data_IF_109046537807
#
_entry.id   IF_109046537807
#
_cell.length_a   1.000
_cell.length_b   1.000
_cell.length_c   1.000
_cell.angle_alpha   90.00
_cell.angle_beta   90.00
_cell.angle_gamma   90.00
#
_symmetry.space_group_name_H-M   'P 1'
#
loop_
_entity.id
_entity.type
_entity.pdbx_description
1 polymer ?
#
# COMPACT_ATOMS: atom_id res chain seq x y z
N UNK A 1 24.17 14.90 -2.34
CA UNK A 1 23.52 14.24 -3.17
C UNK A 1 23.84 12.61 -3.40
N UNK A 2 23.02 11.98 -2.98
CA UNK A 2 23.00 10.10 -2.82
C UNK A 2 21.91 9.70 -3.66
N UNK A 3 22.09 9.36 -4.95
CA UNK A 3 20.99 8.17 -5.66
C UNK A 3 20.44 6.89 -5.35
N UNK A 4 19.47 6.67 -5.14
CA UNK A 4 19.34 4.92 -5.18
C UNK A 4 18.80 4.66 -6.18
N UNK A 5 18.95 3.56 -6.83
CA UNK A 5 18.35 2.61 -7.45
C UNK A 5 17.55 1.69 -7.35
N UNK A 6 16.14 1.92 -8.05
CA UNK A 6 15.01 0.53 -7.74
C UNK A 6 14.49 0.81 -9.18
N UNK A 7 13.96 -0.21 -9.82
CA UNK A 7 12.69 -0.83 -10.55
C UNK A 7 11.51 0.32 -11.01
N UNK A 8 11.44 1.28 -10.37
CA UNK A 8 10.41 2.38 -9.82
C UNK A 8 10.68 3.05 -11.29
N UNK A 9 8.95 3.72 -11.63
CA UNK A 9 8.80 4.65 -12.83
C UNK A 9 9.96 5.71 -12.44
N UNK A 10 10.47 6.00 -11.04
CA UNK A 10 11.01 7.41 -11.16
C UNK A 10 12.62 7.06 -10.34
N UNK A 11 13.34 8.04 -10.64
CA UNK A 11 14.72 7.76 -9.83
C UNK A 11 14.58 9.08 -8.38
N UNK A 12 14.75 8.64 -7.61
CA UNK A 12 15.05 8.50 -6.02
C UNK A 12 16.33 9.36 -5.35
N UNK A 13 16.38 10.69 -5.18
CA UNK A 13 17.73 10.78 -4.76
C UNK A 13 17.69 11.80 -3.26
N UNK A 14 18.49 11.52 -2.61
CA UNK A 14 18.54 12.34 -1.01
C UNK A 14 19.59 13.33 -1.69
N UNK A 15 19.03 14.34 -0.59
CA UNK A 15 19.96 15.74 -1.13
C UNK A 15 19.79 16.40 0.41
N UNK A 16 21.19 16.84 0.68
CA UNK A 16 21.75 17.44 1.94
C UNK A 16 20.83 16.67 3.18
N UNK A 17 20.79 15.36 3.30
CA UNK A 17 20.02 14.99 4.12
C UNK A 17 18.98 15.26 4.86
N UNK A 18 18.31 16.02 4.41
CA UNK A 18 17.47 16.21 4.74
C UNK A 18 16.21 16.45 3.39
N UNK A 19 16.06 16.63 2.72
CA UNK A 19 15.17 16.23 1.43
C UNK A 19 15.66 14.64 0.44
N UNK A 20 14.01 14.41 0.20
CA UNK A 20 14.20 13.59 -0.99
C UNK A 20 13.57 14.06 -1.84
N UNK A 21 14.34 14.08 -3.31
CA UNK A 21 13.84 14.36 -4.94
C UNK A 21 12.93 12.90 -5.76
N UNK A 22 11.94 12.86 -5.92
CA UNK A 22 11.73 11.90 -6.84
C UNK A 22 11.45 12.65 -8.46
N UNK A 23 12.21 12.23 -9.31
CA UNK A 23 12.02 12.25 -10.69
C UNK A 23 11.96 11.48 -11.66
N UNK A 24 10.40 11.69 -12.06
CA UNK A 24 9.66 10.89 -13.84
C UNK A 24 10.45 10.69 -14.45
N UNK A 25 10.66 9.15 -14.70
CA UNK A 25 11.37 8.90 -16.35
C UNK A 25 10.34 8.83 -17.04
N UNK A 26 8.65 8.33 -16.74
CA UNK A 26 8.05 8.77 -18.03
C UNK A 26 6.82 9.67 -17.31
N UNK A 27 6.75 11.20 -18.24
CA UNK A 27 6.09 11.79 -17.52
C UNK A 27 4.72 11.31 -18.67
N UNK A 28 3.58 11.65 -17.72
CA UNK A 28 2.24 11.53 -18.20
C UNK A 28 1.36 12.78 -17.82
N UNK A 29 0.34 12.99 -18.60
CA UNK A 29 -0.35 13.82 -18.97
C UNK A 29 -1.34 14.02 -17.91
N UNK A 30 -1.91 15.30 -16.93
CA UNK A 30 -2.97 14.86 -16.12
C UNK A 30 -2.17 15.41 -15.00
N UNK A 31 -3.26 15.16 -13.86
CA UNK A 31 -2.72 15.22 -12.49
C UNK A 31 -2.37 13.83 -11.96
N UNK A 32 -0.85 14.21 -11.41
CA UNK A 32 -0.05 13.07 -10.64
C UNK A 32 -0.89 12.94 -9.11
N UNK A 33 -1.20 11.96 -8.94
CA UNK A 33 -1.23 11.53 -7.64
C UNK A 33 -0.88 11.94 -6.53
N UNK A 34 0.57 11.44 -6.38
CA UNK A 34 1.51 11.96 -5.37
C UNK A 34 1.45 13.89 -5.24
N UNK A 35 1.63 14.18 -6.44
CA UNK A 35 1.24 15.57 -6.12
C UNK A 35 -0.31 16.15 -5.79
N UNK A 36 -0.57 15.69 -5.87
CA UNK A 36 -2.64 15.84 -5.43
C UNK A 36 -2.73 15.68 -3.85
N UNK A 37 -2.41 14.22 -3.64
CA UNK A 37 -2.38 13.69 -2.51
C UNK A 37 -1.00 14.53 -1.41
N UNK A 38 -0.05 14.78 -1.55
CA UNK A 38 1.12 15.59 -0.88
C UNK A 38 0.50 16.67 -0.76
N UNK A 39 0.13 17.48 -1.77
CA UNK A 39 -0.72 18.99 -1.19
C UNK A 39 -1.46 19.08 -0.55
N UNK A 40 -2.57 17.90 -0.49
CA UNK A 40 -3.32 17.90 0.23
C UNK A 40 -3.41 17.26 1.56
N UNK A 41 -1.99 16.50 2.09
CA UNK A 41 -1.90 16.00 3.17
C UNK A 41 -0.83 17.29 3.91
N UNK A 42 -0.17 17.99 3.15
CA UNK A 42 0.61 18.94 3.75
C UNK A 42 -0.35 20.16 3.59
N UNK A 43 -0.86 20.79 3.15
CA UNK A 43 -1.23 22.27 3.02
C UNK A 43 -2.76 22.10 3.62
N UNK A 44 -3.84 21.46 3.51
CA UNK A 44 -5.08 21.70 3.74
C UNK A 44 -5.19 21.01 4.92
N UNK A 45 -4.97 19.34 5.05
CA UNK A 45 -5.16 18.87 6.41
C UNK A 45 -3.83 19.15 7.40
N UNK A 46 -2.86 18.96 6.86
CA UNK A 46 -1.44 18.95 8.00
C UNK A 46 -1.19 17.96 8.80
N UNK A 47 -1.00 16.79 7.65
CA UNK A 47 -1.27 15.12 8.22
C UNK A 47 0.19 14.91 9.06
N UNK A 48 0.33 14.79 10.23
CA UNK A 48 1.94 14.83 10.83
C UNK A 48 2.74 13.80 10.57
N UNK A 49 1.86 12.33 9.71
CA UNK A 49 2.39 10.91 9.64
C UNK A 49 2.96 10.51 8.37
N UNK A 50 3.22 11.74 7.61
CA UNK A 50 3.35 11.44 6.23
C UNK A 50 4.64 12.46 5.98
N UNK A 51 5.72 12.51 4.88
CA UNK A 51 6.90 13.63 4.29
C UNK A 51 5.87 14.41 3.95
N UNK A 52 6.09 16.19 4.21
CA UNK A 52 5.86 16.82 3.78
C UNK A 52 6.24 17.23 2.54
N UNK A 53 5.12 17.57 1.17
CA UNK A 53 5.37 18.22 -0.19
C UNK A 53 5.99 19.64 -0.14
N UNK A 54 7.18 19.41 -0.63
CA UNK A 54 8.45 20.54 -0.45
C UNK A 54 8.23 21.42 -1.54
N UNK A 55 7.82 20.88 -2.71
CA UNK A 55 8.38 21.38 -3.86
C UNK A 55 7.78 20.26 -5.06
N UNK A 56 7.48 20.85 -6.45
CA UNK A 56 7.00 20.28 -7.41
C UNK A 56 7.43 21.05 -8.73
N UNK A 57 8.23 20.15 -9.91
CA UNK A 57 8.44 20.63 -11.53
C UNK A 57 7.21 19.95 -12.09
N UNK A 58 6.79 20.88 -12.73
CA UNK A 58 5.79 20.48 -14.00
C UNK A 58 6.20 21.03 -15.48
N UNK A 59 5.65 20.37 -16.43
CA UNK A 59 6.06 20.59 -17.71
C UNK A 59 4.57 21.09 -17.85
N UNK A 60 4.97 21.96 -18.83
CA UNK A 60 3.56 23.03 -19.17
C UNK A 60 3.51 22.58 -21.00
N UNK A 61 2.48 22.30 -21.33
CA UNK A 61 2.57 22.66 -22.50
C UNK A 61 1.11 22.89 -23.30
N UNK A 62 0.87 24.31 -23.09
CA UNK A 62 -0.40 24.89 -22.97
C UNK A 62 -1.14 24.23 -21.91
N UNK A 63 -2.53 23.51 -22.11
CA UNK A 63 -3.68 23.03 -21.08
C UNK A 63 -2.77 21.99 -21.01
N UNK A 64 -2.02 21.15 -21.14
CA UNK A 64 -1.59 19.91 -20.14
C UNK A 64 -0.72 20.40 -19.36
N UNK A 65 -0.47 19.78 -18.12
CA UNK A 65 0.55 19.42 -17.73
C UNK A 65 1.00 18.15 -16.97
N UNK A 66 2.44 17.68 -17.04
CA UNK A 66 3.21 16.53 -16.88
C UNK A 66 3.59 16.51 -15.42
N UNK A 67 3.59 15.74 -14.57
CA UNK A 67 4.60 16.34 -13.64
C UNK A 67 5.89 15.71 -13.91
N UNK A 68 7.22 16.46 -13.56
CA UNK A 68 8.72 16.13 -13.84
C UNK A 68 9.61 15.97 -12.06
N UNK A 69 8.96 16.23 -11.22
CA UNK A 69 9.45 15.93 -10.17
C UNK A 69 9.11 16.23 -9.28
N UNK A 70 9.22 16.06 -7.72
CA UNK A 70 8.72 16.21 -6.48
C UNK A 70 10.15 16.65 -5.56
N UNK A 71 9.66 17.30 -4.34
CA UNK A 71 10.57 17.16 -3.81
C UNK A 71 10.11 16.89 -2.04
N UNK A 72 10.17 15.93 -1.46
CA UNK A 72 9.61 15.94 -0.06
C UNK A 72 10.50 15.97 1.01
N UNK A 73 10.14 16.49 2.45
CA UNK A 73 11.09 16.25 3.36
C UNK A 73 11.49 14.70 3.71
N UNK A 74 12.54 14.66 4.18
CA UNK A 74 13.36 13.54 4.86
C UNK A 74 12.98 13.29 5.81
N UNK A 75 12.09 11.66 6.09
CA UNK A 75 11.90 11.31 7.30
C UNK A 75 12.88 10.45 7.43
N UNK A 76 13.85 10.57 8.90
CA UNK A 76 14.61 10.14 9.39
C UNK A 76 14.15 8.86 10.47
N UNK A 77 14.26 7.61 9.66
CA UNK A 77 13.60 6.36 10.28
C UNK A 77 14.31 5.04 10.14
N UNK A 78 14.22 3.85 11.41
CA UNK A 78 14.65 2.77 11.51
C UNK A 78 14.44 1.71 10.26
N UNK A 79 14.24 1.69 9.27
CA UNK A 79 13.22 0.58 8.36
C UNK A 79 11.69 0.82 7.70
N UNK A 80 11.61 0.19 7.26
CA UNK A 80 10.01 -0.32 6.92
C UNK A 80 9.44 -1.29 7.92
N UNK A 81 8.02 -1.51 8.02
CA UNK A 81 7.34 -2.70 8.74
C UNK A 81 7.62 -3.83 7.57
N UNK A 82 7.62 -3.99 7.15
CA UNK A 82 8.09 -5.44 5.69
C UNK A 82 9.57 -6.07 6.34
N UNK A 83 10.44 -5.32 7.18
CA UNK A 83 11.77 -5.35 7.13
C UNK A 83 11.61 -6.45 8.31
N UNK A 84 10.57 -5.42 9.71
CA UNK A 84 10.42 -5.44 10.80
C UNK A 84 9.75 -6.97 10.96
N UNK A 85 8.76 -7.03 10.65
CA UNK A 85 7.47 -7.84 9.96
C UNK A 85 8.17 -9.17 9.70
N UNK A 86 9.47 -9.05 8.31
CA UNK A 86 10.16 -10.61 7.94
C UNK A 86 10.93 -10.83 9.14
N UNK A 87 11.95 -10.02 9.84
CA UNK A 87 13.01 -10.23 10.73
C UNK A 87 12.17 -10.96 12.13
N UNK A 88 11.07 -10.43 12.73
CA UNK A 88 10.27 -11.21 13.51
C UNK A 88 9.89 -12.22 13.49
N UNK A 89 9.06 -12.61 11.82
CA UNK A 89 8.72 -14.39 11.37
C UNK A 89 10.05 -15.12 11.30
N UNK A 90 11.38 -14.59 10.72
CA UNK A 90 12.48 -15.23 10.80
C UNK A 90 12.57 -15.87 12.16
N UNK A 91 12.80 -14.90 13.50
CA UNK A 91 12.81 -15.14 14.73
C UNK A 91 11.80 -15.92 15.30
N UNK A 92 10.61 -16.18 14.67
CA UNK A 92 9.77 -16.95 15.20
C UNK A 92 9.74 -18.43 14.62
N UNK A 93 10.20 -18.42 13.73
CA UNK A 93 10.50 -19.86 12.38
C UNK A 93 11.63 -20.63 13.53
N UNK A 94 12.95 -19.89 13.42
CA UNK A 94 14.35 -20.17 14.36
C UNK A 94 13.65 -20.65 15.72
N UNK A 95 12.92 -20.31 16.54
CA UNK A 95 12.95 -20.47 17.92
C UNK A 95 11.38 -21.98 18.17
N UNK A 96 10.61 -22.12 16.87
CA UNK A 96 9.80 -23.23 17.13
C UNK A 96 10.70 -24.36 16.73
N UNK A 97 11.74 -24.05 15.78
CA UNK A 97 12.72 -25.25 14.93
C UNK A 97 13.86 -25.39 16.72
N UNK A 98 13.77 -24.85 17.66
CA UNK A 98 14.79 -24.53 18.55
C UNK A 98 13.74 -25.00 19.74
N UNK A 99 12.60 -24.70 19.64
CA UNK A 99 12.20 -25.20 21.24
C UNK A 99 11.50 -26.52 20.75
N UNK A 100 11.26 -27.13 19.42
CA UNK A 100 11.20 -28.10 19.17
C UNK A 100 12.42 -29.61 19.67
N UNK A 101 13.46 -28.79 19.86
CA UNK A 101 14.48 -29.26 20.83
C UNK A 101 14.89 -28.90 22.04
N UNK A 102 13.88 -28.24 22.56
CA UNK A 102 14.50 -28.23 24.08
C UNK A 102 13.01 -27.56 24.76
N UNK A 103 12.60 -28.28 25.95
CA UNK A 103 11.48 -28.50 26.72
C UNK A 103 11.66 -26.89 27.80
N UNK A 104 12.14 -26.00 27.41
CA UNK A 104 12.05 -24.79 28.75
C UNK A 104 10.78 -23.54 27.82
N UNK A 105 10.21 -23.11 28.81
CA UNK A 105 9.20 -21.69 28.61
C UNK A 105 10.18 -20.98 28.17
N UNK A 106 10.67 -20.41 27.00
CA UNK A 106 11.01 -18.96 26.29
C UNK A 106 10.61 -17.47 26.95
N UNK A 107 11.10 -16.95 28.45
CA UNK A 107 10.50 -15.45 28.53
C UNK A 107 10.92 -14.60 27.19
N UNK A 108 9.65 -14.23 26.12
CA UNK A 108 9.96 -13.34 25.49
C UNK A 108 8.48 -12.55 24.94
N UNK A 109 7.98 -12.21 26.19
CA UNK A 109 7.06 -11.01 26.10
C UNK A 109 7.89 -9.57 25.75
N UNK A 110 8.65 -9.28 25.43
CA UNK A 110 9.56 -8.07 24.29
C UNK A 110 9.38 -8.32 23.37
N UNK A 111 9.86 -8.85 22.61
CA UNK A 111 9.89 -8.99 20.96
C UNK A 111 8.97 -8.75 20.07
N UNK A 112 7.95 -9.80 20.95
CA UNK A 112 6.32 -9.85 20.34
C UNK A 112 5.62 -8.45 20.75
N UNK A 113 5.96 -8.20 22.16
CA UNK A 113 5.21 -7.13 22.73
C UNK A 113 5.87 -6.01 21.62
N UNK A 114 6.55 -6.15 21.00
CA UNK A 114 7.12 -4.79 20.18
C UNK A 114 6.92 -4.78 19.04
N UNK A 115 6.93 -5.81 18.46
CA UNK A 115 6.12 -6.29 16.76
C UNK A 115 4.88 -5.55 16.82
N UNK A 116 4.07 -6.39 17.85
CA UNK A 116 2.85 -6.04 18.37
C UNK A 116 2.11 -4.76 18.30
N UNK A 117 2.77 -3.93 18.78
CA UNK A 117 2.96 -2.09 19.04
C UNK A 117 3.12 -1.62 17.66
N UNK A 118 4.21 -2.04 16.83
CA UNK A 118 4.51 -1.49 15.39
C UNK A 118 3.03 -1.86 14.98
N UNK A 119 2.79 -2.96 14.59
CA UNK A 119 1.32 -3.44 13.58
C UNK A 119 0.16 -2.52 14.72
N UNK A 120 0.27 -1.94 16.18
CA UNK A 120 -0.99 -1.17 16.44
C UNK A 120 -0.99 0.14 15.99
N UNK A 121 0.17 0.96 15.78
CA UNK A 121 0.37 1.71 15.23
C UNK A 121 0.27 2.01 14.03
N UNK A 122 0.83 1.18 13.09
CA UNK A 122 0.35 1.30 11.71
C UNK A 122 -0.99 1.31 11.54
N UNK A 123 -1.75 0.24 12.11
CA UNK A 123 -3.37 0.43 11.95
C UNK A 123 -3.84 1.37 12.41
N UNK A 124 -3.71 2.17 13.53
CA UNK A 124 -4.16 3.65 13.99
C UNK A 124 -3.35 4.78 12.98
N UNK A 125 -2.50 4.35 12.29
CA UNK A 125 -2.12 5.86 11.27
C UNK A 125 -2.70 5.61 10.16
N UNK A 126 -2.73 4.60 9.71
CA UNK A 126 -3.98 4.32 8.47
C UNK A 126 -5.24 4.65 8.38
N UNK A 127 -5.67 4.43 10.17
CA UNK A 127 -7.11 4.97 10.03
C UNK A 127 -7.07 6.73 10.52
N UNK A 128 -6.01 6.89 10.64
CA UNK A 128 -5.88 8.75 10.81
C UNK A 128 -5.59 9.32 9.68
N UNK A 129 -5.34 8.77 8.58
CA UNK A 129 -4.97 8.96 7.57
C UNK A 129 -6.21 8.86 6.93
N UNK A 130 -7.00 8.03 6.73
CA UNK A 130 -8.25 7.68 5.99
C UNK A 130 -9.59 9.18 6.61
N UNK A 131 -9.05 9.41 7.45
CA UNK A 131 -10.13 9.97 8.26
C UNK A 131 -9.67 11.51 8.19
N UNK A 132 -8.30 11.91 7.63
CA UNK A 132 -7.82 13.30 7.36
C UNK A 132 -8.50 13.53 5.29
N UNK A 133 -8.38 12.29 5.20
CA UNK A 133 -8.56 11.94 3.28
C UNK A 133 -10.04 12.40 3.29
N UNK A 134 -10.97 11.79 4.28
CA UNK A 134 -12.29 12.23 4.60
C UNK A 134 -12.78 13.46 5.15
N UNK A 135 -11.91 14.60 5.34
CA UNK A 135 -12.36 15.56 6.51
C UNK A 135 -12.89 16.41 5.69
N UNK A 136 -12.40 16.69 4.89
CA UNK A 136 -12.81 18.09 3.88
C UNK A 136 -13.87 17.27 2.70
N UNK A 137 -15.34 17.98 3.08
CA UNK A 137 -16.55 18.05 1.76
C UNK A 137 -16.60 19.33 1.26
N UNK A 138 -15.54 20.29 1.19
CA UNK A 138 -16.23 21.73 0.53
C UNK A 138 -14.88 21.45 -0.80
N UNK A 139 -14.11 20.60 -0.85
CA UNK A 139 -13.31 20.09 -2.09
C UNK A 139 -13.58 18.71 -2.48
N UNK A 140 -14.36 19.25 -3.91
CA UNK A 140 -15.09 18.09 -4.62
C UNK A 140 -13.84 17.13 -4.53
N UNK A 141 -12.56 17.00 -4.98
CA UNK A 141 -11.98 16.14 -5.35
C UNK A 141 -11.28 15.33 -4.04
N UNK A 142 -11.68 15.22 -2.90
CA UNK A 142 -11.37 15.08 -1.64
C UNK A 142 -13.21 14.84 -0.71
N UNK A 143 -13.75 15.43 -1.65
CA UNK A 143 -15.35 15.09 -0.42
C UNK A 143 -15.72 13.74 -1.07
N UNK A 144 -16.06 13.31 0.91
CA UNK A 144 -16.24 11.84 0.97
C UNK A 144 -17.45 11.64 0.01
N UNK A 145 -17.86 10.58 -0.92
CA UNK A 145 -19.19 10.19 -1.49
C UNK A 145 -19.82 9.01 -0.92
N UNK A 146 -20.89 9.06 -0.64
CA UNK A 146 -21.58 7.84 -0.04
C UNK A 146 -21.68 6.68 -1.15
N UNK A 147 -20.87 5.50 -0.88
CA UNK A 147 -21.02 4.17 -1.31
C UNK A 147 -22.68 3.78 -1.77
N UNK A 148 -22.73 3.73 -2.84
CA UNK A 148 -23.61 2.92 -3.34
C UNK A 148 -24.10 1.34 -3.77
N UNK A 149 -25.28 0.93 -3.96
CA UNK A 149 -25.39 -0.53 -3.81
C UNK A 149 -24.68 -0.77 -5.99
N UNK A 150 -25.07 0.09 -6.54
CA UNK A 150 -24.36 0.02 -7.65
C UNK A 150 -23.12 0.02 -7.85
N UNK A 151 -22.06 0.73 -6.99
CA UNK A 151 -20.43 0.82 -6.95
C UNK A 151 -20.20 -0.57 -6.12
N UNK A 152 -21.08 -1.24 -4.70
CA UNK A 152 -20.51 -2.38 -4.98
C UNK A 152 -20.29 -3.72 -5.71
N UNK A 153 -21.89 -3.59 -6.41
CA UNK A 153 -22.49 -4.34 -7.62
C UNK A 153 -21.04 -4.50 -8.73
N UNK A 154 -20.90 -3.39 -9.07
CA UNK A 154 -19.42 -2.84 -10.06
C UNK A 154 -18.41 -3.59 -9.67
N UNK A 155 -18.16 -3.70 -8.33
CA UNK A 155 -16.48 -3.73 -7.85
C UNK A 155 -16.58 -5.47 -7.63
N UNK A 156 -17.74 -5.97 -7.03
CA UNK A 156 -17.86 -7.25 -6.98
C UNK A 156 -17.70 -7.77 -8.31
N UNK A 157 -18.15 -7.35 -9.41
CA UNK A 157 -18.53 -8.22 -11.06
C UNK A 157 -16.79 -7.81 -11.12
N UNK A 158 -16.21 -6.59 -10.79
CA UNK A 158 -14.69 -6.53 -11.60
C UNK A 158 -14.05 -7.42 -10.88
N UNK A 159 -14.13 -7.99 -9.64
CA UNK A 159 -13.39 -8.70 -9.25
C UNK A 159 -13.65 -10.03 -9.15
N UNK A 160 -14.77 -10.72 -9.48
CA UNK A 160 -15.25 -12.30 -10.12
C UNK A 160 -14.89 -12.17 -11.51
N UNK A 161 -14.56 -11.22 -12.85
CA UNK A 161 -14.47 -11.20 -13.84
C UNK A 161 -12.58 -11.48 -13.37
N UNK A 162 -11.83 -10.19 -12.56
CA UNK A 162 -10.19 -10.88 -12.49
C UNK A 162 -9.96 -12.26 -12.41
N UNK A 163 -10.81 -12.47 -11.17
CA UNK A 163 -10.75 -14.02 -10.66
C UNK A 163 -10.56 -14.84 -11.96
N UNK A 164 -12.18 -14.89 -12.84
CA UNK A 164 -12.03 -15.75 -13.58
C UNK A 164 -10.82 -15.77 -14.62
N UNK A 165 -10.11 -14.53 -14.84
CA UNK A 165 -9.21 -14.56 -16.01
C UNK A 165 -8.06 -15.91 -15.32
N UNK A 166 -7.57 -15.11 -14.19
CA UNK A 166 -6.64 -16.04 -13.21
C UNK A 166 -6.65 -17.45 -13.46
N UNK A 167 -7.82 -17.94 -13.55
CA UNK A 167 -8.22 -19.58 -13.81
C UNK A 167 -8.01 -19.67 -14.94
N UNK A 168 -8.33 -19.13 -15.76
CA UNK A 168 -8.16 -18.94 -17.43
C UNK A 168 -6.76 -18.95 -17.72
N UNK A 169 -5.88 -18.44 -17.11
CA UNK A 169 -4.51 -18.61 -17.23
C UNK A 169 -3.77 -19.54 -16.76
N UNK A 170 -4.18 -20.37 -15.42
CA UNK A 170 -3.86 -21.32 -14.85
C UNK A 170 -3.78 -22.59 -15.79
N UNK A 171 -5.30 -22.30 -16.30
CA UNK A 171 -5.75 -23.57 -16.89
C UNK A 171 -4.71 -24.11 -18.36
N UNK A 172 -4.59 -22.66 -19.03
CA UNK A 172 -3.32 -22.79 -20.26
C UNK A 172 -2.73 -22.91 -19.86
N UNK A 173 -1.81 -22.44 -18.83
CA UNK A 173 -0.71 -22.63 -18.32
C UNK A 173 -0.09 -23.99 -17.47
N UNK A 174 -1.13 -24.77 -17.64
CA UNK A 174 -1.19 -26.10 -16.09
C UNK A 174 0.27 -26.68 -16.64
N UNK A 175 -0.12 -27.19 -18.33
CA UNK A 175 1.04 -28.40 -18.84
C UNK A 175 2.56 -27.16 -18.78
N UNK A 176 2.62 -26.35 -18.71
CA UNK A 176 4.03 -25.86 -18.41
C UNK A 176 4.68 -25.59 -16.87
N UNK A 177 3.65 -25.55 -15.56
CA UNK A 177 4.17 -25.42 -14.65
C UNK A 177 4.50 -26.72 -14.25
N UNK A 178 5.81 -27.04 -12.85
CA UNK A 178 6.31 -27.61 -12.88
C UNK A 178 5.56 -28.77 -11.94
N UNK A 179 5.64 -29.86 -11.29
CA UNK A 179 4.75 -31.16 -10.71
C UNK A 179 4.02 -30.40 -9.29
N UNK A 180 5.04 -30.26 -9.00
CA UNK A 180 4.20 -29.12 -7.47
C UNK A 180 3.87 -27.86 -7.55
N UNK A 181 3.86 -27.31 -8.26
CA UNK A 181 3.08 -26.05 -9.21
C UNK A 181 2.06 -26.53 -9.34
N UNK A 182 1.62 -27.84 -9.97
CA UNK A 182 0.08 -28.13 -10.41
C UNK A 182 -0.57 -28.70 -9.99
N UNK A 183 -0.01 -29.52 -8.51
CA UNK A 183 -1.07 -29.97 -8.00
C UNK A 183 -1.47 -28.20 -7.01
N UNK A 184 -0.89 -27.48 -6.71
CA UNK A 184 -1.50 -26.42 -5.66
C UNK A 184 -2.56 -25.54 -7.18
N UNK A 185 -2.16 -25.43 -8.46
CA UNK A 185 -2.93 -24.81 -9.41
C UNK A 185 -4.23 -25.65 -9.66
N UNK A 186 -4.24 -26.91 -9.53
CA UNK A 186 -5.68 -27.93 -9.44
C UNK A 186 -6.37 -27.62 -8.33
N UNK A 187 -5.54 -27.41 -6.77
CA UNK A 187 -6.28 -27.39 -5.55
C UNK A 187 -7.03 -25.87 -5.97
N UNK A 188 -6.30 -25.06 -6.23
CA UNK A 188 -6.98 -23.65 -6.36
C UNK A 188 -7.97 -24.15 -7.70
N UNK A 189 -8.58 -24.50 -8.84
CA UNK A 189 -9.20 -24.81 -9.58
C UNK A 189 -10.21 -25.55 -9.14
N UNK A 190 -10.06 -26.49 -7.95
CA UNK A 190 -11.14 -27.29 -7.63
C UNK A 190 -12.36 -26.03 -6.86
N UNK A 191 -11.56 -24.87 -6.54
CA UNK A 191 -12.94 -23.85 -5.76
C UNK A 191 -13.60 -23.06 -6.49
N UNK A 192 -13.17 -23.21 -8.38
CA UNK A 192 -13.65 -22.22 -8.97
C UNK A 192 -15.15 -22.14 -9.05
N UNK A 193 -15.75 -22.87 -8.95
CA UNK A 193 -17.20 -22.93 -9.15
C UNK A 193 -18.01 -22.20 -7.39
N UNK A 194 -17.04 -22.10 -6.06
CA UNK A 194 -17.69 -21.55 -5.52
C UNK A 194 -17.06 -20.26 -4.90
N UNK A 195 -16.28 -19.54 -5.84
CA UNK A 195 -15.80 -18.06 -5.59
C UNK A 195 -16.32 -17.29 -6.13
N UNK A 196 -17.44 -17.10 -6.97
CA UNK A 196 -18.32 -16.08 -7.49
C UNK A 196 -19.08 -15.62 -5.66
N UNK A 197 -20.17 -16.72 -5.17
CA UNK A 197 -20.77 -17.08 -4.20
C UNK A 197 -19.82 -16.28 -3.29
N UNK A 198 -18.70 -16.74 -2.81
CA UNK A 198 -17.63 -16.37 -1.65
C UNK A 198 -17.52 -14.78 -1.92
N UNK A 199 -17.23 -14.25 -3.32
CA UNK A 199 -16.27 -13.28 -3.74
C UNK A 199 -17.93 -11.90 -3.07
N UNK A 200 -19.10 -12.15 -3.85
CA UNK A 200 -20.43 -11.62 -3.18
C UNK A 200 -20.28 -12.03 -2.02
N UNK A 201 -20.35 -12.78 -0.79
CA UNK A 201 -20.41 -12.85 0.27
C UNK A 201 -19.27 -12.19 1.29
N UNK A 202 -18.23 -11.59 0.77
CA UNK A 202 -16.99 -10.76 1.23
C UNK A 202 -17.62 -9.06 1.39
N UNK A 203 -18.58 -8.83 0.97
CA UNK A 203 -19.17 -7.34 0.54
C UNK A 203 -20.61 -6.87 1.23
N UNK A 204 -21.07 -6.51 2.27
CA UNK A 204 -22.41 -6.78 2.45
C UNK A 204 -22.90 -6.16 1.73
N UNK A 205 -24.21 -6.64 1.10
CA UNK A 205 -25.13 -5.58 0.36
C UNK A 205 -25.33 -4.09 0.29
N UNK A 206 -25.61 -3.87 1.95
CA UNK A 206 -25.83 -2.63 2.57
C UNK A 206 -24.32 -2.49 3.28
N UNK A 207 -24.03 -1.24 2.90
CA UNK A 207 -22.85 -0.49 3.67
C UNK A 207 -23.11 1.25 3.84
N UNK A 208 -22.93 1.86 4.93
CA UNK A 208 -23.04 3.16 5.57
C UNK A 208 -21.59 3.51 5.02
N UNK A 209 -21.75 3.11 3.98
CA UNK A 209 -20.12 3.93 3.66
C UNK A 209 -19.71 4.61 2.85
N UNK A 210 -18.30 5.48 3.28
CA UNK A 210 -17.87 6.36 1.84
C UNK A 210 -16.72 6.54 1.53
N UNK A 211 -17.16 6.26 -0.15
CA UNK A 211 -15.98 6.33 -0.80
C UNK A 211 -14.66 7.57 -0.82
N UNK A 212 -13.90 7.41 -0.16
CA UNK A 212 -12.58 8.79 0.09
C UNK A 212 -11.54 8.61 -0.92
N UNK A 213 -11.00 9.66 -1.06
CA UNK A 213 -9.42 9.34 -1.46
C UNK A 213 -8.60 7.97 -0.85
N UNK A 214 -7.60 7.47 -1.04
CA UNK A 214 -6.82 6.81 -0.66
C UNK A 214 -5.85 6.55 -1.25
N UNK A 215 -4.70 6.05 -0.31
CA UNK A 215 -3.11 5.76 -0.74
C UNK A 215 -3.09 4.56 -2.15
N UNK A 216 -4.59 3.92 -2.55
CA UNK A 216 -3.89 3.01 -3.74
C UNK A 216 -3.35 1.95 -3.81
N UNK A 217 -2.10 1.71 -3.06
CA UNK A 217 -1.52 0.62 -3.25
C UNK A 217 -0.48 0.48 -2.05
N UNK A 218 -1.27 0.61 -0.83
CA UNK A 218 -0.69 0.15 0.58
C UNK A 218 0.07 -0.81 0.79
N UNK A 219 1.29 -1.16 1.40
CA UNK A 219 1.90 -2.24 1.72
C UNK A 219 2.54 -1.57 2.81
N UNK A 220 3.07 -2.88 3.59
CA UNK A 220 4.32 -2.52 5.09
C UNK A 220 5.30 -1.89 4.09
N UNK A 221 5.68 -2.31 3.29
CA UNK A 221 7.14 -1.30 2.36
C UNK A 221 7.00 0.13 2.74
N UNK A 222 6.03 0.59 2.74
CA UNK A 222 5.68 1.96 2.65
C UNK A 222 5.46 2.60 4.02
N UNK A 223 5.00 1.98 4.91
CA UNK A 223 5.10 2.41 6.53
C UNK A 223 6.71 2.30 7.14
N UNK A 224 7.37 3.50 7.22
CA UNK A 224 8.32 3.73 7.87
C UNK A 224 8.13 3.48 9.11
N UNK A 225 9.32 2.79 9.53
CA UNK A 225 9.45 2.98 11.39
C UNK A 225 9.95 4.16 11.69
N UNK A 226 9.62 4.82 12.61
CA UNK A 226 9.74 6.25 12.94
C UNK A 226 10.21 6.44 15.05
N UNK A 227 11.09 5.96 15.48
CA UNK A 227 10.87 5.73 16.44
C UNK A 227 10.27 4.76 16.91
N UNK A 228 8.95 5.03 17.88
CA UNK A 228 7.94 4.24 18.58
C UNK A 228 6.55 4.24 17.29
N UNK A 229 6.64 5.00 16.14
CA UNK A 229 5.60 5.39 15.32
C UNK A 229 5.85 5.30 13.94
N UNK A 230 4.71 5.32 13.51
CA UNK A 230 4.76 4.92 11.77
C UNK A 230 4.22 6.25 11.19
N UNK A 231 5.18 6.13 9.68
CA UNK A 231 4.90 7.44 8.89
C UNK A 231 4.75 6.45 7.21
N UNK A 232 3.09 7.22 6.60
CA UNK A 232 3.00 6.87 5.65
C UNK A 232 3.72 7.27 4.05
N UNK A 233 4.47 6.99 3.10
CA UNK A 233 4.99 7.53 2.04
C UNK A 233 4.28 6.38 0.44
N UNK A 234 4.28 7.30 -0.57
CA UNK A 234 5.16 7.09 -1.78
C UNK A 234 3.14 6.46 -2.11
N UNK A 235 2.91 8.20 -1.74
CA UNK A 235 1.13 8.32 -2.74
C UNK A 235 0.71 8.55 -3.95
N UNK A 236 1.73 8.13 -4.97
CA UNK A 236 1.81 7.57 -6.50
C UNK A 236 0.98 6.80 -7.22
N UNK A 237 0.17 6.04 -6.45
CA UNK A 237 -0.77 4.68 -6.54
C UNK A 237 -0.10 3.67 -7.31
N UNK A 238 -0.38 2.73 -6.93
CA UNK A 238 -0.09 1.37 -7.68
C UNK A 238 -0.21 1.30 -8.83
N UNK A 239 0.72 0.49 -9.88
CA UNK A 239 0.68 0.49 -11.54
C UNK A 239 -0.96 0.19 -11.48
N UNK A 240 -1.43 0.42 -12.39
CA UNK A 240 -2.91 0.45 -12.73
C UNK A 240 -2.89 -0.37 -14.22
#
# INVERSE_FOLDING_TARGET
>A
IRVFENDQPHSTALVDNEYVTKIYRKLEVGINPEIEMGRFLTEVVNFPNTPALLGTSELVEGDKRSAIAVLHAMVVNQGDLWTVAASHLDRLVERQRLLAASEGPAENGGDQATYLRHMAHAGKRLAELHIALASNRDLPEFAPEPTRSEDLQRWIDEIVARAERVFDTLKQRRSSLKEAERLLADQLQAQHDMLPERLKALLPRDTDGFNIRHHGDLHLGQLLVVKDDVFIIDFDGGPG
#
